data_IF_286268178888
#
_entry.id   IF_286268178888
#
_cell.length_a   1.000
_cell.length_b   1.000
_cell.length_c   1.000
_cell.angle_alpha   90.00
_cell.angle_beta   90.00
_cell.angle_gamma   90.00
#
_symmetry.space_group_name_H-M   'P 1'
#
loop_
_entity.id
_entity.type
_entity.pdbx_description
1 polymer ?
#
# COMPACT_ATOMS: atom_id res chain seq x y z
N UNK A 1 2.01 49.72 -24.24
CA UNK A 1 3.00 49.01 -22.80
C UNK A 1 1.70 47.97 -21.87
N UNK A 2 0.25 48.42 -21.45
CA UNK A 2 -0.02 47.33 -20.82
C UNK A 2 -0.50 46.27 -21.04
N UNK A 3 -0.87 46.10 -22.58
CA UNK A 3 -0.77 45.29 -22.91
C UNK A 3 -0.07 43.77 -23.01
N UNK A 4 1.48 43.98 -23.01
CA UNK A 4 2.49 43.03 -22.97
C UNK A 4 2.17 42.70 -21.66
N UNK A 5 2.27 43.70 -20.59
CA UNK A 5 2.37 43.47 -18.80
C UNK A 5 1.46 42.09 -18.82
N UNK A 6 0.00 42.03 -19.56
CA UNK A 6 -0.93 41.19 -18.99
C UNK A 6 -0.57 40.12 -19.79
N UNK A 7 -0.26 39.83 -20.66
CA UNK A 7 0.45 38.96 -21.20
C UNK A 7 1.55 37.63 -20.33
N UNK A 8 2.28 39.04 -20.12
CA UNK A 8 3.23 38.15 -19.24
C UNK A 8 2.69 37.94 -18.16
N UNK A 9 2.33 38.21 -17.09
CA UNK A 9 1.41 37.84 -16.04
C UNK A 9 0.57 36.52 -16.35
N UNK A 10 -0.28 36.53 -17.53
CA UNK A 10 -1.28 35.18 -18.02
C UNK A 10 -0.14 34.07 -17.82
N UNK A 11 0.86 34.29 -19.22
CA UNK A 11 2.06 33.59 -18.91
C UNK A 11 2.24 32.88 -18.04
N UNK A 12 2.70 33.81 -16.73
CA UNK A 12 3.28 33.50 -15.62
C UNK A 12 2.28 32.35 -14.73
N UNK A 13 1.06 33.06 -14.39
CA UNK A 13 -0.19 32.14 -13.79
C UNK A 13 -0.14 31.03 -14.60
N UNK A 14 -0.32 31.00 -15.82
CA UNK A 14 -0.19 29.86 -16.46
C UNK A 14 0.93 28.44 -16.37
N UNK A 15 1.94 29.06 -16.42
CA UNK A 15 3.53 27.89 -16.09
C UNK A 15 3.53 27.77 -14.52
N UNK A 16 3.19 28.75 -13.31
CA UNK A 16 2.57 28.37 -12.05
C UNK A 16 1.68 27.02 -12.25
N UNK A 17 0.33 27.28 -12.96
CA UNK A 17 -0.83 26.69 -12.44
C UNK A 17 -0.06 24.81 -13.69
N UNK A 18 0.44 24.89 -14.06
CA UNK A 18 1.16 23.42 -15.25
C UNK A 18 2.20 23.25 -14.53
N UNK A 19 3.14 23.86 -13.64
CA UNK A 19 4.30 23.67 -12.16
C UNK A 19 3.37 22.62 -10.90
N UNK A 20 2.20 23.03 -10.59
CA UNK A 20 1.32 22.94 -10.12
C UNK A 20 0.51 21.43 -10.03
N UNK A 21 -0.05 21.74 -11.60
CA UNK A 21 -0.65 20.68 -12.38
C UNK A 21 0.16 19.22 -12.59
N UNK A 22 1.37 19.38 -13.54
CA UNK A 22 2.54 18.74 -13.62
C UNK A 22 3.38 18.57 -13.01
N UNK A 23 4.10 18.66 -12.29
CA UNK A 23 5.00 18.93 -11.27
C UNK A 23 5.38 17.46 -10.77
N UNK A 24 6.41 17.65 -10.08
CA UNK A 24 6.38 16.13 -9.72
C UNK A 24 6.13 15.88 -8.04
N UNK A 25 6.05 17.15 -7.51
CA UNK A 25 5.22 17.69 -6.12
C UNK A 25 3.56 16.97 -6.06
N UNK A 26 2.79 17.06 -7.48
CA UNK A 26 1.86 16.35 -7.46
C UNK A 26 1.80 14.90 -7.64
N UNK A 27 2.46 14.30 -8.45
CA UNK A 27 2.62 13.10 -8.47
C UNK A 27 2.76 12.22 -7.52
N UNK A 28 4.17 12.59 -6.52
CA UNK A 28 4.84 11.98 -5.34
C UNK A 28 3.40 12.20 -4.36
N UNK A 29 2.73 13.18 -4.31
CA UNK A 29 1.92 13.64 -3.37
C UNK A 29 0.25 12.63 -3.19
N UNK A 30 0.37 12.77 -4.78
CA UNK A 30 -0.72 11.86 -5.34
C UNK A 30 -0.56 10.09 -4.87
N UNK A 31 0.56 9.74 -5.16
CA UNK A 31 1.24 8.40 -5.12
C UNK A 31 1.06 8.19 -3.39
N UNK A 32 1.92 9.24 -2.37
CA UNK A 32 1.58 8.98 -0.93
C UNK A 32 0.21 8.34 -0.70
N UNK A 33 -0.56 9.45 -1.10
CA UNK A 33 -2.29 9.48 -0.84
C UNK A 33 -2.76 8.52 -0.95
N UNK A 34 -2.32 7.34 -2.46
CA UNK A 34 -2.77 5.82 -3.08
C UNK A 34 -1.99 4.87 -2.31
N UNK A 35 -0.98 5.11 -1.68
CA UNK A 35 -0.37 4.21 -0.59
C UNK A 35 -0.87 3.63 0.35
N UNK A 36 -1.65 5.17 1.10
CA UNK A 36 -1.94 5.10 2.23
C UNK A 36 -3.48 5.02 2.01
N UNK A 37 -4.20 5.30 1.42
CA UNK A 37 -5.10 4.37 1.47
C UNK A 37 -5.23 2.90 0.84
N UNK A 38 -4.73 2.42 0.06
CA UNK A 38 -4.42 0.82 -0.20
C UNK A 38 -3.69 -0.03 1.07
N UNK A 39 -2.96 0.94 1.95
CA UNK A 39 -2.77 0.04 3.23
C UNK A 39 -3.92 0.18 4.34
N UNK A 40 -4.72 1.45 4.12
CA UNK A 40 -5.87 1.25 5.04
C UNK A 40 -6.72 0.39 4.77
N UNK A 41 -7.12 -0.01 3.18
CA UNK A 41 -8.17 -0.67 2.32
C UNK A 41 -7.46 -1.97 3.13
N UNK A 42 -6.74 -2.20 3.00
CA UNK A 42 -5.81 -3.99 2.89
C UNK A 42 -6.06 -4.27 4.31
N UNK A 43 -6.13 -3.12 5.80
CA UNK A 43 -6.64 -3.36 7.07
C UNK A 43 -8.04 -3.62 7.00
N UNK A 44 -8.72 -2.97 6.05
CA UNK A 44 -10.34 -3.01 6.52
C UNK A 44 -10.65 -4.49 5.10
N UNK A 45 -10.08 -5.26 4.80
CA UNK A 45 -9.99 -5.92 3.56
C UNK A 45 -11.10 -7.09 4.21
N UNK A 46 -12.38 -7.67 4.36
CA UNK A 46 -13.19 -8.32 4.65
C UNK A 46 -12.83 -9.61 3.98
N UNK A 47 -12.17 -10.42 3.08
CA UNK A 47 -11.64 -11.72 2.76
C UNK A 47 -10.56 -11.78 2.60
N UNK A 48 -9.89 -12.98 2.01
CA UNK A 48 -8.32 -13.10 1.76
C UNK A 48 -8.41 -13.25 0.42
N UNK A 49 -9.66 -12.98 -0.68
CA UNK A 49 -9.10 -12.95 -1.73
C UNK A 49 -9.12 -11.16 -1.95
N UNK A 50 -9.50 -10.26 -1.37
CA UNK A 50 -9.65 -9.09 -1.39
C UNK A 50 -8.15 -8.56 -0.93
N UNK A 51 -7.42 -9.15 0.30
CA UNK A 51 -6.22 -9.08 1.01
C UNK A 51 -5.45 -9.66 -0.08
N UNK A 52 -5.25 -10.71 -1.27
CA UNK A 52 -4.60 -11.65 -1.67
C UNK A 52 -4.50 -10.20 -3.11
N UNK A 53 -5.48 -9.79 -3.26
CA UNK A 53 -5.57 -9.38 -4.44
C UNK A 53 -4.77 -7.81 -4.37
N UNK A 54 -3.82 -7.16 -2.85
CA UNK A 54 -3.18 -6.02 -2.72
C UNK A 54 -1.82 -6.63 -2.48
N UNK A 55 -1.58 -7.80 -3.12
CA UNK A 55 -0.27 -8.22 -2.73
C UNK A 55 0.45 -8.40 -4.19
N UNK A 56 1.66 -7.96 -4.09
CA UNK A 56 2.78 -8.16 -5.43
C UNK A 56 2.55 -9.83 -5.69
N UNK A 57 2.73 -9.86 -7.00
CA UNK A 57 2.02 -11.11 -7.81
C UNK A 57 3.49 -12.36 -7.03
N UNK A 58 4.44 -11.96 -6.83
CA UNK A 58 5.60 -12.78 -5.65
C UNK A 58 5.04 -13.24 -4.92
N UNK A 59 4.46 -12.20 -4.01
CA UNK A 59 3.85 -13.09 -2.68
C UNK A 59 2.46 -13.64 -2.59
N UNK A 60 1.52 -12.99 -3.77
CA UNK A 60 0.35 -13.31 -4.15
C UNK A 60 -0.22 -15.30 -3.78
N UNK A 61 -0.98 -15.66 -2.76
CA UNK A 61 -1.08 -16.97 -2.68
C UNK A 61 -2.07 -17.36 -4.02
N UNK A 62 -1.45 -18.59 -4.83
CA UNK A 62 -2.01 -19.02 -5.90
C UNK A 62 -3.43 -19.35 -5.59
N UNK A 63 -4.23 -18.72 -6.87
CA UNK A 63 -5.37 -18.95 -6.83
C UNK A 63 -6.04 -19.96 -7.22
N UNK A 64 -5.64 -21.10 -7.02
CA UNK A 64 -6.08 -22.77 -7.37
C UNK A 64 -6.09 -23.33 -5.51
N UNK A 65 -5.18 -22.17 -4.76
CA UNK A 65 -5.01 -22.62 -3.12
C UNK A 65 -5.99 -21.72 -2.46
N UNK A 66 -6.28 -20.48 -2.46
CA UNK A 66 -7.33 -19.91 -2.13
C UNK A 66 -9.19 -20.64 -2.39
N UNK A 67 -9.02 -20.97 -3.63
CA UNK A 67 -10.20 -21.97 -4.20
C UNK A 67 -10.45 -23.16 -2.94
N UNK A 68 -9.09 -23.70 -3.16
CA UNK A 68 -8.90 -24.98 -2.37
C UNK A 68 -9.23 -25.00 -0.98
N UNK A 69 -8.50 -23.74 0.19
CA UNK A 69 -8.96 -23.28 1.50
C UNK A 69 -10.27 -23.13 1.60
N UNK A 70 -11.04 -22.70 0.75
CA UNK A 70 -12.45 -21.69 0.35
C UNK A 70 -13.13 -22.97 0.28
N UNK A 71 -13.08 -23.94 -0.57
CA UNK A 71 -13.87 -25.01 -0.78
C UNK A 71 -14.12 -26.02 0.40
N UNK A 72 -13.04 -26.29 0.97
CA UNK A 72 -12.69 -27.07 2.14
C UNK A 72 -13.30 -26.20 3.61
N UNK A 73 -13.52 -25.31 3.26
CA UNK A 73 -14.06 -24.61 4.11
C UNK A 73 -15.68 -24.51 4.34
N UNK A 74 -15.87 -24.43 3.18
CA UNK A 74 -17.64 -24.67 2.45
C UNK A 74 -17.58 -25.96 3.13
N UNK A 75 -17.29 -27.03 2.90
CA UNK A 75 -17.05 -28.49 3.20
C UNK A 75 -17.32 -28.73 4.67
N UNK A 76 -16.69 -28.07 5.80
CA UNK A 76 -16.04 -28.11 6.94
C UNK A 76 -16.74 -27.31 7.90
N UNK A 77 -17.81 -26.51 7.44
CA UNK A 77 -18.16 -25.43 8.24
C UNK A 77 -17.56 -24.89 9.29
N UNK A 78 -16.32 -24.11 8.26
CA UNK A 78 -15.38 -23.25 9.03
C UNK A 78 -15.79 -22.35 8.42
N UNK A 79 -16.16 -20.96 9.08
CA UNK A 79 -16.16 -19.53 8.46
C UNK A 79 -14.90 -18.85 8.42
N UNK A 80 -13.85 -19.61 7.20
CA UNK A 80 -12.16 -19.23 7.06
C UNK A 80 -11.98 -17.41 6.94
N UNK A 81 -13.23 -16.89 5.96
CA UNK A 81 -12.96 -15.55 6.18
C UNK A 81 -13.01 -14.87 7.57
N UNK A 82 -13.93 -15.54 8.67
CA UNK A 82 -14.32 -14.78 10.18
C UNK A 82 -12.26 -15.08 10.86
N UNK A 83 -12.03 -16.30 10.55
CA UNK A 83 -10.87 -16.60 10.87
C UNK A 83 -9.57 -15.88 10.31
N UNK A 84 -9.48 -15.50 9.01
CA UNK A 84 -8.73 -14.72 8.50
C UNK A 84 -9.00 -13.18 8.65
N UNK A 85 -10.22 -12.56 9.14
CA UNK A 85 -10.74 -11.18 9.63
C UNK A 85 -9.91 -10.86 10.88
N UNK A 86 -10.35 -12.14 11.68
CA UNK A 86 -9.12 -12.21 13.00
C UNK A 86 -7.56 -11.63 13.21
N UNK A 87 -6.97 -12.95 12.07
CA UNK A 87 -5.82 -12.72 11.62
C UNK A 87 -5.45 -11.47 11.38
N UNK A 88 -6.13 -10.88 10.67
CA UNK A 88 -5.41 -9.42 10.27
C UNK A 88 -5.55 -8.53 10.63
N UNK A 89 -6.60 -8.33 12.14
CA UNK A 89 -6.87 -7.25 12.94
C UNK A 89 -5.81 -7.96 13.86
N UNK A 90 -5.30 -9.17 14.26
CA UNK A 90 -4.32 -8.95 14.98
C UNK A 90 -3.07 -8.99 14.60
N UNK A 91 -2.89 -9.43 13.19
CA UNK A 91 -1.26 -8.95 12.29
C UNK A 91 -1.23 -7.40 12.20
N UNK A 92 -2.84 -6.54 12.00
CA UNK A 92 -2.02 -5.25 11.78
C UNK A 92 -3.46 -4.57 12.62
N UNK A 93 -2.47 -3.65 13.21
CA UNK A 93 -2.90 -2.65 14.22
C UNK A 93 -4.19 -2.04 13.60
N UNK A 94 -4.81 -1.54 15.12
CA UNK A 94 -6.20 -0.78 14.60
C UNK A 94 -5.67 0.92 14.08
N UNK A 95 -4.60 0.90 15.31
CA UNK A 95 -4.48 2.61 14.40
C UNK A 95 -2.74 2.23 14.24
N UNK A 96 -3.05 1.87 13.10
CA UNK A 96 -1.85 2.10 11.99
C UNK A 96 -2.07 3.65 11.72
N UNK A 97 -0.59 4.34 11.54
CA UNK A 97 -0.45 5.42 11.09
C UNK A 97 0.62 5.47 10.25
N UNK A 98 0.26 6.10 8.76
CA UNK A 98 1.40 6.36 7.99
C UNK A 98 2.52 7.39 8.48
N UNK A 99 3.79 7.45 8.93
CA UNK A 99 4.49 8.46 9.38
C UNK A 99 4.90 8.89 8.34
N UNK A 100 5.17 7.95 7.02
CA UNK A 100 5.93 8.68 5.85
C UNK A 100 6.17 7.74 4.81
N UNK A 101 5.92 7.93 3.56
CA UNK A 101 5.86 7.30 2.25
C UNK A 101 7.05 8.01 1.26
N UNK A 102 8.10 7.26 1.07
CA UNK A 102 9.23 7.67 0.33
C UNK A 102 9.08 6.74 -0.96
N UNK A 103 8.32 7.17 -2.18
CA UNK A 103 8.04 6.98 -3.26
C UNK A 103 9.63 7.14 -4.31
N UNK A 104 10.05 6.14 -4.90
CA UNK A 104 11.00 6.09 -5.75
C UNK A 104 11.40 6.85 -6.75
N UNK A 105 11.90 7.23 -6.93
CA UNK A 105 12.90 8.73 -8.45
C UNK A 105 11.98 7.79 -9.67
N UNK A 106 11.82 6.92 -9.76
CA UNK A 106 11.02 6.59 -11.34
C UNK A 106 9.47 5.85 -10.59
N UNK A 107 9.19 6.14 -9.76
CA UNK A 107 7.95 6.30 -9.42
C UNK A 107 7.09 4.74 -9.46
N UNK A 108 7.87 3.99 -9.29
CA UNK A 108 7.23 2.63 -9.34
C UNK A 108 7.28 1.24 -8.10
N UNK A 109 8.30 2.07 -6.93
CA UNK A 109 8.43 1.70 -5.82
C UNK A 109 8.19 2.43 -4.88
N UNK A 110 7.76 2.04 -3.73
CA UNK A 110 7.34 3.02 -2.70
C UNK A 110 7.76 2.40 -1.23
N UNK A 111 8.35 2.79 -0.10
CA UNK A 111 8.41 2.61 1.17
C UNK A 111 7.68 3.54 2.23
N UNK A 112 6.38 2.39 3.07
CA UNK A 112 5.50 3.34 3.76
C UNK A 112 6.89 3.20 5.23
N UNK A 113 6.52 3.78 5.55
CA UNK A 113 7.26 4.20 7.34
C UNK A 113 5.76 3.55 8.15
N UNK A 114 5.64 3.04 9.03
CA UNK A 114 4.19 2.98 10.13
C UNK A 114 4.48 2.78 11.42
N UNK A 115 3.80 3.05 12.01
CA UNK A 115 3.95 3.15 13.57
C UNK A 115 2.31 2.32 13.62
N UNK A 116 2.79 1.11 14.90
CA UNK A 116 1.74 0.31 15.39
C UNK A 116 1.93 0.91 16.93
N UNK A 117 0.51 1.67 17.41
CA UNK A 117 0.48 2.15 18.68
C UNK A 117 0.51 1.05 19.67
N UNK A 118 0.47 0.00 19.44
CA UNK A 118 0.65 -0.84 20.67
C UNK A 118 1.32 -1.52 21.64
N UNK A 119 2.47 -1.69 21.04
CA UNK A 119 3.46 -2.53 21.98
C UNK A 119 4.48 -2.07 21.80
N UNK A 120 5.39 -0.79 21.43
CA UNK A 120 6.54 -0.09 21.62
C UNK A 120 7.48 -0.75 20.69
N UNK A 121 7.39 -1.27 19.68
CA UNK A 121 7.73 -1.49 18.53
C UNK A 121 8.31 -0.71 17.72
N UNK A 122 9.40 -0.10 17.30
CA UNK A 122 9.43 1.49 16.48
C UNK A 122 9.01 1.22 15.25
N UNK A 123 8.87 2.38 14.75
CA UNK A 123 8.64 2.47 12.91
C UNK A 123 8.99 0.84 11.81
N UNK A 124 8.00 0.71 11.63
CA UNK A 124 8.01 -0.63 10.62
C UNK A 124 8.16 -0.25 9.00
N UNK A 125 8.58 -0.43 8.36
CA UNK A 125 8.88 -0.30 6.95
C UNK A 125 8.44 -1.61 5.69
N UNK A 126 7.30 -1.12 5.46
CA UNK A 126 6.27 -1.85 4.29
C UNK A 126 7.11 -1.27 2.83
N UNK A 127 7.13 -2.02 1.93
CA UNK A 127 7.33 -2.19 0.51
C UNK A 127 6.62 -2.22 -0.08
N UNK A 128 6.21 -1.32 -1.20
CA UNK A 128 5.30 -1.13 -2.07
C UNK A 128 5.87 -1.00 -3.51
N UNK A 129 4.83 -1.61 -4.79
CA UNK A 129 4.80 -1.50 -5.97
C UNK A 129 3.71 -1.19 -6.68
N UNK A 130 3.88 -0.36 -7.88
CA UNK A 130 2.93 -0.14 -8.34
C UNK A 130 3.16 -0.97 -9.95
N UNK A 131 1.63 -1.76 -10.03
CA UNK A 131 1.73 -2.39 -10.75
C UNK A 131 0.69 -2.23 -11.55
N UNK A 132 0.24 -2.24 -12.67
CA UNK A 132 -0.67 -1.46 -13.85
C UNK A 132 -1.07 -0.34 -13.32
N UNK A 133 -0.92 0.47 -12.75
CA UNK A 133 -1.43 1.86 -12.12
C UNK A 133 -2.11 1.66 -10.37
N UNK A 134 -1.72 0.45 -9.62
CA UNK A 134 -2.33 0.00 -8.63
C UNK A 134 -1.00 -0.25 -7.31
N UNK A 135 -1.17 0.27 -6.48
CA UNK A 135 -0.43 0.39 -5.56
C UNK A 135 -0.32 -1.30 -4.92
N UNK A 136 0.72 -2.14 -4.77
CA UNK A 136 0.50 -3.42 -4.19
C UNK A 136 1.71 -3.82 -2.92
N UNK A 137 1.31 -4.40 -1.89
CA UNK A 137 1.90 -4.58 -1.03
C UNK A 137 3.12 -6.09 -1.60
N UNK A 138 4.53 -5.80 -1.31
CA UNK A 138 5.56 -6.47 -1.81
C UNK A 138 6.00 -7.23 -0.64
N UNK A 139 6.79 -6.35 0.34
CA UNK A 139 7.09 -6.65 1.57
C UNK A 139 6.44 -6.39 3.08
N UNK A 140 6.02 -7.42 3.41
CA UNK A 140 5.06 -7.05 4.95
C UNK A 140 5.82 -6.31 5.74
N UNK A 141 5.88 -5.22 6.99
CA UNK A 141 6.98 -4.72 7.89
C UNK A 141 6.76 -6.13 8.87
N UNK A 142 7.95 -6.00 9.34
CA UNK A 142 8.27 -6.29 10.47
C UNK A 142 7.46 -6.53 11.67
N UNK A 143 6.49 -7.42 12.20
CA UNK A 143 5.36 -7.51 12.68
C UNK A 143 4.11 -7.47 12.38
N UNK A 144 4.02 -7.55 11.11
CA UNK A 144 2.95 -7.78 10.75
C UNK A 144 2.97 -9.61 9.82
N UNK A 145 3.27 -10.24 10.99
CA UNK A 145 3.82 -11.76 10.84
C UNK A 145 4.55 -11.86 9.47
N UNK A 146 5.93 -11.54 9.58
CA UNK A 146 6.91 -12.02 8.42
C UNK A 146 6.91 -13.55 8.72
N UNK A 147 6.60 -14.22 7.77
CA UNK A 147 6.76 -15.46 7.12
C UNK A 147 8.77 -15.44 7.28
N UNK A 148 8.98 -15.70 8.09
CA UNK A 148 10.68 -16.54 8.41
C UNK A 148 11.15 -16.87 6.61
N UNK A 149 11.18 -15.38 5.61
CA UNK A 149 12.54 -15.55 4.87
C UNK A 149 13.73 -16.63 5.53
N UNK A 150 13.93 -18.03 4.68
CA UNK A 150 15.15 -18.57 4.61
C UNK A 150 15.93 -18.15 5.80
N UNK A 151 16.15 -19.17 6.75
CA UNK A 151 17.37 -19.42 7.82
C UNK A 151 18.26 -19.88 6.41
N UNK A 152 18.90 -19.35 5.94
CA UNK A 152 19.75 -19.66 4.76
C UNK A 152 21.15 -20.51 5.33
N UNK A 153 21.26 -21.35 5.31
CA UNK A 153 22.35 -22.04 5.91
C UNK A 153 23.54 -21.97 5.29
N UNK A 154 24.89 -20.94 5.77
CA UNK A 154 26.01 -21.04 5.53
C UNK A 154 26.84 -21.89 5.95
#
# INVERSE_FOLDING_TARGET
>A
MLTAAVVVVLLVIAAIAWIFLAGPLSSSARAERHVEQTLKQMSSAESFAEFNGHMCAENRVPQELVDTITSSSEATGADVDSMFRESIAGSFPQDLRVLRVEISDDGSEATATLESGSDGSGPEQVRMRNEDGAWKMCQPGVGMGSVPQDQQPG
#
